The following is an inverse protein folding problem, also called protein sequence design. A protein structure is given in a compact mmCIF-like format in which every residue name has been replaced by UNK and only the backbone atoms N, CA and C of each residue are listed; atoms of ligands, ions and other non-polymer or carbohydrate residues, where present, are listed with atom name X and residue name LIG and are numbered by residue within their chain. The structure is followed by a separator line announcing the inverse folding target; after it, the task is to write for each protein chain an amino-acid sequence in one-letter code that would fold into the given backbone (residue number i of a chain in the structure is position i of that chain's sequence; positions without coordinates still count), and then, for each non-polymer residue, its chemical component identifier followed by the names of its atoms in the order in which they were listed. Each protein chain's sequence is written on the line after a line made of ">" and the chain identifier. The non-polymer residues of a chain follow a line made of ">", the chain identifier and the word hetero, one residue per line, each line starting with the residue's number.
data_IF_588735272484
#
_entry.id   IF_588735272484
#
_cell.length_a   1.000
_cell.length_b   1.000
_cell.length_c   1.000
_cell.angle_alpha   90.00
_cell.angle_beta   90.00
_cell.angle_gamma   90.00
#
_symmetry.space_group_name_H-M   'P 1'
#
loop_
_entity.id
_entity.type
_entity.pdbx_description
1 polymer ?
#
# COMPACT_ATOMS: atom_id res chain seq x y z
N UNK A 1 12.43 2.77 -0.91
CA UNK A 1 12.57 3.10 -2.09
C UNK A 1 13.66 2.45 -2.57
N UNK A 2 13.37 1.69 -3.76
CA UNK A 2 14.50 1.06 -4.54
C UNK A 2 15.42 1.42 -5.53
N UNK A 3 14.26 2.47 -6.58
CA UNK A 3 14.77 3.29 -8.11
C UNK A 3 15.36 4.19 -7.41
N UNK A 4 15.30 5.02 -6.09
CA UNK A 4 16.57 6.34 -6.21
C UNK A 4 17.39 5.62 -5.49
N UNK A 5 17.70 4.28 -4.62
CA UNK A 5 18.95 3.91 -4.05
C UNK A 5 19.61 3.35 -5.19
N UNK A 6 19.11 2.53 -5.59
CA UNK A 6 19.88 2.46 -7.08
C UNK A 6 20.64 3.33 -7.74
N UNK A 7 19.73 4.24 -8.40
CA UNK A 7 20.13 5.73 -9.11
C UNK A 7 21.35 6.47 -8.48
N UNK A 8 21.27 6.81 -6.90
CA UNK A 8 22.23 7.15 -5.91
C UNK A 8 23.41 6.43 -5.83
N UNK A 9 23.75 5.29 -5.82
CA UNK A 9 25.13 3.62 -6.07
C UNK A 9 25.50 3.81 -7.21
N UNK A 10 24.60 3.76 -8.05
CA UNK A 10 24.97 2.98 -9.64
C UNK A 10 24.59 4.43 -10.91
N UNK A 11 24.94 5.52 -10.30
CA UNK A 11 24.95 6.64 -11.29
C UNK A 11 25.36 6.92 -12.80
N UNK A 12 26.35 5.75 -12.73
CA UNK A 12 26.67 5.54 -14.44
C UNK A 12 25.85 4.66 -14.70
N UNK A 13 25.06 4.00 -14.50
CA UNK A 13 24.05 2.63 -14.91
C UNK A 13 22.85 3.42 -15.84
N UNK A 14 22.57 5.18 -15.17
CA UNK A 14 21.15 5.46 -15.67
C UNK A 14 21.36 6.85 -16.30
N UNK A 15 20.50 6.85 -17.30
CA UNK A 15 20.60 8.06 -17.79
C UNK A 15 19.64 9.00 -17.31
N UNK A 16 18.41 8.83 -17.01
CA UNK A 16 17.32 9.26 -15.75
C UNK A 16 16.41 8.77 -15.34
N UNK A 17 15.53 8.76 -14.45
CA UNK A 17 15.26 8.49 -13.28
C UNK A 17 13.21 9.41 -13.23
N UNK A 18 12.59 8.32 -13.69
CA UNK A 18 10.74 9.07 -14.34
C UNK A 18 10.39 8.12 -12.80
N UNK A 19 10.17 8.97 -11.82
CA UNK A 19 9.10 8.32 -10.29
C UNK A 19 8.27 8.75 -10.06
N UNK A 20 6.84 7.95 -9.79
CA UNK A 20 5.66 7.65 -9.62
C UNK A 20 5.53 7.34 -7.96
N UNK A 21 4.62 8.54 -7.71
CA UNK A 21 3.80 8.40 -6.41
C UNK A 21 4.76 9.05 -5.07
N UNK A 22 6.08 8.80 -4.54
CA UNK A 22 6.60 8.75 -3.89
C UNK A 22 7.85 9.60 -4.37
N UNK A 23 7.90 10.69 -4.06
CA UNK A 23 9.26 11.97 -3.60
C UNK A 23 10.32 11.36 -3.02
N UNK A 24 11.62 11.55 -3.88
CA UNK A 24 13.43 11.82 -3.23
C UNK A 24 12.96 12.42 -1.63
N UNK A 25 13.99 11.71 -0.93
CA UNK A 25 13.62 11.55 0.34
C UNK A 25 15.57 11.41 0.41
N UNK A 26 15.76 12.59 1.23
CA UNK A 26 17.20 12.42 1.50
C UNK A 26 18.06 11.47 3.07
N UNK A 27 18.69 10.99 3.09
CA UNK A 27 19.09 10.23 4.30
C UNK A 27 19.07 11.12 5.18
N UNK A 28 18.37 10.61 6.69
CA UNK A 28 17.91 11.86 7.34
C UNK A 28 16.49 12.54 7.68
N UNK A 29 15.97 12.87 6.39
CA UNK A 29 14.55 13.29 6.58
C UNK A 29 13.46 12.04 6.90
N UNK A 30 13.19 13.05 8.10
CA UNK A 30 12.29 12.40 9.50
C UNK A 30 11.47 11.38 9.03
N UNK A 31 11.10 9.75 9.27
CA UNK A 31 10.44 9.05 9.20
C UNK A 31 8.58 9.85 9.08
N UNK A 32 7.57 8.66 8.71
CA UNK A 32 6.20 8.74 9.12
C UNK A 32 5.82 8.95 10.56
N UNK A 33 6.97 9.09 11.40
CA UNK A 33 7.23 8.99 13.50
C UNK A 33 5.75 10.01 13.63
N UNK A 34 5.56 10.90 13.36
CA UNK A 34 4.91 12.07 13.49
C UNK A 34 3.15 12.10 13.03
N UNK A 35 3.23 10.98 12.37
CA UNK A 35 1.90 10.36 11.96
C UNK A 35 1.00 9.39 12.99
N UNK A 36 -0.53 9.43 13.09
CA UNK A 36 -1.07 8.58 14.44
C UNK A 36 -0.84 6.81 14.07
N UNK A 37 -0.90 6.46 15.52
CA UNK A 37 -1.00 4.84 15.49
C UNK A 37 -1.45 4.31 14.21
N UNK A 38 -2.64 4.65 14.22
CA UNK A 38 -4.07 4.42 12.74
C UNK A 38 -3.16 3.88 11.72
N UNK A 39 -2.00 5.00 11.43
CA UNK A 39 -1.31 5.21 9.96
C UNK A 39 -1.00 3.63 9.39
N UNK A 40 -1.39 3.47 8.50
CA UNK A 40 -1.30 1.87 7.34
C UNK A 40 0.15 1.80 7.42
N UNK A 41 1.38 2.22 7.69
CA UNK A 41 2.90 1.39 7.72
C UNK A 41 3.07 1.28 9.23
N UNK A 42 2.34 2.69 10.27
CA UNK A 42 2.63 1.90 11.26
C UNK A 42 2.26 0.93 11.95
N UNK A 43 0.53 0.42 11.46
CA UNK A 43 0.40 -1.18 12.06
C UNK A 43 0.82 -1.77 11.50
N UNK A 44 1.29 -1.73 9.89
CA UNK A 44 2.15 -3.29 9.07
C UNK A 44 3.56 -3.30 9.48
N UNK A 45 3.93 -2.66 10.79
CA UNK A 45 5.07 -2.57 11.30
C UNK A 45 5.13 -3.52 12.33
N UNK A 46 3.99 -3.59 12.66
CA UNK A 46 3.70 -4.77 13.81
C UNK A 46 3.67 -6.08 13.43
N UNK A 47 4.61 -7.08 13.42
CA UNK A 47 4.91 -8.49 13.05
C UNK A 47 3.66 -9.08 13.40
N UNK A 48 2.77 -9.66 11.71
CA UNK A 48 1.78 -10.89 12.09
C UNK A 48 0.29 -9.69 12.51
N UNK A 49 0.31 -8.35 12.50
CA UNK A 49 -1.13 -7.57 13.00
C UNK A 49 -1.59 -7.47 11.08
N UNK A 50 -1.10 -7.18 10.20
CA UNK A 50 -1.42 -7.09 8.58
C UNK A 50 -1.87 -8.19 8.47
N UNK A 51 -0.97 -9.38 8.22
CA UNK A 51 -1.45 -10.70 8.11
C UNK A 51 -2.98 -11.48 8.89
N UNK A 52 -3.11 -11.04 9.93
CA UNK A 52 -4.01 -11.09 10.80
C UNK A 52 -5.65 -10.37 10.06
N UNK A 53 -4.87 -9.07 9.73
CA UNK A 53 -6.23 -7.92 9.59
C UNK A 53 -6.67 -8.69 7.89
N UNK A 54 -5.71 -9.03 6.75
CA UNK A 54 -5.96 -9.41 5.57
C UNK A 54 -6.18 -10.90 5.79
N UNK A 55 -6.05 -11.83 6.70
CA UNK A 55 -6.62 -13.03 6.87
C UNK A 55 -7.98 -13.00 7.27
N UNK A 56 -9.06 -12.34 7.85
CA UNK A 56 -10.40 -12.39 7.51
C UNK A 56 -11.02 -11.97 6.52
N UNK A 57 -10.29 -12.39 5.27
CA UNK A 57 -10.73 -11.71 4.18
C UNK A 57 -10.01 -12.78 3.09
N UNK A 58 -10.64 -13.20 1.67
CA UNK A 58 -10.00 -13.92 1.26
C UNK A 58 -9.07 -12.43 -0.43
N UNK A 59 -8.42 -13.30 -0.37
CA UNK A 59 -7.35 -12.72 -1.29
C UNK A 59 -8.07 -12.04 -2.25
N UNK A 60 -8.64 -12.13 -2.97
CA UNK A 60 -9.75 -10.98 -4.15
C UNK A 60 -10.22 -9.87 -2.96
N UNK A 61 -10.64 -9.82 -2.28
CA UNK A 61 -11.41 -9.13 -1.25
C UNK A 61 -10.12 -7.96 -0.57
N UNK A 62 -8.86 -8.92 -0.23
CA UNK A 62 -7.87 -7.86 -0.12
C UNK A 62 -7.67 -6.74 -0.73
N UNK A 63 -6.89 -7.55 -1.66
CA UNK A 63 -6.36 -6.79 -3.14
C UNK A 63 -7.35 -5.47 -3.55
N UNK A 64 -8.53 -5.94 -3.75
CA UNK A 64 -9.80 -4.85 -3.93
C UNK A 64 -9.84 -3.89 -2.86
N UNK A 65 -9.78 -4.39 -1.50
CA UNK A 65 -9.39 -3.12 -1.07
C UNK A 65 -8.57 -2.28 -0.61
N UNK A 66 -7.38 -2.88 -1.13
CA UNK A 66 -5.98 -2.24 -1.06
C UNK A 66 -6.01 -1.24 -2.38
N UNK A 67 -6.87 -1.52 -3.47
CA UNK A 67 -6.50 -0.80 -4.85
C UNK A 67 -7.48 0.41 -4.54
N UNK A 68 -9.14 -0.03 -3.68
CA UNK A 68 -9.91 1.20 -3.41
C UNK A 68 -8.94 2.17 -2.46
N UNK A 69 -8.40 1.83 -1.50
CA UNK A 69 -7.64 2.78 -0.34
C UNK A 69 -6.52 3.53 -0.90
N UNK A 70 -5.58 3.13 -1.88
CA UNK A 70 -4.94 3.76 -2.15
C UNK A 70 -4.72 4.38 -3.70
N UNK A 71 -6.11 4.27 -3.89
CA UNK A 71 -6.80 5.09 -5.40
C UNK A 71 -7.40 6.31 -4.64
N UNK A 72 -7.37 6.55 -3.33
CA UNK A 72 -7.75 8.16 -2.53
C UNK A 72 -6.97 9.02 -2.63
N UNK A 73 -7.15 9.93 -2.46
CA UNK A 73 -6.08 11.21 -1.50
C UNK A 73 -5.93 11.27 -0.66
N UNK A 74 -6.69 10.63 0.47
CA UNK A 74 -6.46 10.66 1.86
C UNK A 74 -5.44 9.25 2.35
N UNK A 75 -4.68 9.48 3.44
CA UNK A 75 -3.32 8.80 3.69
C UNK A 75 -4.54 8.31 4.62
N UNK A 76 -4.26 6.53 4.60
CA UNK A 76 -5.05 5.70 5.02
C UNK A 76 -4.86 5.40 6.82
N UNK A 77 -5.78 5.84 7.78
CA UNK A 77 -5.60 6.13 9.10
C UNK A 77 -6.89 5.74 9.46
N UNK A 78 -6.38 4.09 10.64
CA UNK A 78 -7.74 3.39 10.62
C UNK A 78 -7.75 4.22 12.24
N UNK A 79 -9.04 4.03 12.63
CA UNK A 79 -9.22 4.43 14.11
C UNK A 79 -8.91 3.48 15.07
N UNK A 80 -9.22 3.71 16.37
CA UNK A 80 -8.45 2.75 17.57
C UNK A 80 -9.17 1.58 17.42
N UNK A 81 -10.54 0.90 16.47
CA UNK A 81 -10.84 -0.14 16.68
C UNK A 81 -11.27 -0.66 15.85
N UNK A 82 -10.63 0.17 14.51
CA UNK A 82 -10.97 -0.91 13.40
C UNK A 82 -9.57 -0.88 12.70
N UNK A 83 -9.21 -1.71 11.86
CA UNK A 83 -8.02 -2.16 10.93
C UNK A 83 -8.02 -1.49 9.58
N UNK A 84 -6.87 -1.66 8.53
CA UNK A 84 -6.84 -1.04 7.78
C UNK A 84 -8.16 -1.60 6.94
N UNK A 85 -7.91 -2.89 6.62
CA UNK A 85 -9.14 -3.77 5.69
C UNK A 85 -10.84 -3.00 6.06
N UNK A 86 -10.95 -2.45 7.45
CA UNK A 86 -12.50 -1.93 7.56
C UNK A 86 -12.44 -0.13 7.19
N UNK A 87 -11.64 -0.22 6.57
CA UNK A 87 -11.69 1.78 6.18
C UNK A 87 -12.44 1.63 4.56
N UNK A 88 -12.49 0.50 4.09
CA UNK A 88 -13.23 0.14 2.76
C UNK A 88 -15.22 -0.27 3.18
N UNK A 89 -15.46 0.28 2.83
CA UNK A 89 -17.35 0.06 2.73
C UNK A 89 -17.25 -0.97 1.33
N UNK A 90 -17.56 -2.37 1.89
CA UNK A 90 -17.95 -3.12 0.50
C UNK A 90 -18.61 -2.78 -0.63
N UNK A 91 -19.58 -2.41 -0.79
CA UNK A 91 -20.60 -1.47 -1.81
C UNK A 91 -19.22 -0.58 -2.54
N UNK A 92 -18.10 -0.21 -1.94
CA UNK A 92 -17.46 1.27 -2.61
C UNK A 92 -16.93 0.14 -3.93
N UNK A 93 -17.25 0.99 -5.64
CA UNK A 93 -16.96 0.08 -6.65
C UNK A 93 -15.28 0.26 -6.70
N UNK A 94 -14.95 -0.56 -7.59
CA UNK A 94 -13.63 -0.51 -8.22
C UNK A 94 -13.15 0.57 -8.35
N UNK A 95 -11.85 1.53 -8.59
CA UNK A 95 -11.79 2.93 -9.34
C UNK A 95 -11.79 2.36 -10.91
N UNK A 96 -11.98 3.69 -11.51
CA UNK A 96 -12.48 3.71 -12.99
C UNK A 96 -11.74 3.04 -14.04
N UNK A 97 -10.75 3.13 -13.79
CA UNK A 97 -9.35 2.42 -14.52
C UNK A 97 -9.28 0.98 -14.17
N UNK A 98 -9.78 0.57 -12.82
CA UNK A 98 -9.62 -0.84 -12.84
C UNK A 98 -10.62 -1.80 -12.65
N UNK A 99 -10.39 -3.19 -13.52
CA UNK A 99 -11.46 -3.82 -13.97
C UNK A 99 -11.46 -4.99 -13.00
N UNK A 100 -12.41 -5.97 -13.15
CA UNK A 100 -12.92 -7.49 -12.38
C UNK A 100 -11.95 -8.05 -13.05
N UNK A 101 -11.51 -8.66 -14.23
CA UNK A 101 -10.41 -8.95 -14.61
C UNK A 101 -8.87 -8.62 -14.37
N UNK A 102 -8.77 -7.56 -14.55
CA UNK A 102 -7.46 -7.55 -13.45
C UNK A 102 -7.60 -7.55 -12.44
N UNK A 103 -8.25 -7.11 -11.55
CA UNK A 103 -8.49 -7.87 -10.06
C UNK A 103 -8.40 -9.24 -10.01
N UNK A 104 -8.97 -9.94 -11.06
CA UNK A 104 -8.52 -11.42 -10.63
C UNK A 104 -7.21 -12.16 -10.79
N UNK A 105 -6.41 -10.86 -12.22
CA UNK A 105 -5.47 -11.51 -12.12
C UNK A 105 -4.63 -11.04 -10.68
N UNK A 106 -4.50 -10.30 -10.12
CA UNK A 106 -4.04 -9.87 -9.07
C UNK A 106 -4.24 -10.57 -7.53
N UNK A 107 -5.73 -10.70 -7.60
CA UNK A 107 -6.01 -11.88 -6.73
C UNK A 107 -5.22 -13.27 -6.86
N UNK A 108 -5.37 -13.78 -7.92
CA UNK A 108 -4.60 -15.06 -7.85
C UNK A 108 -3.00 -15.15 -7.67
N UNK A 109 -2.16 -14.23 -7.87
CA UNK A 109 -1.20 -14.16 -7.26
C UNK A 109 -0.91 -14.54 -5.70
N UNK A 110 -1.81 -13.92 -5.29
CA UNK A 110 -1.83 -14.18 -3.64
C UNK A 110 -2.49 -15.58 -2.81
N UNK A 111 -2.86 -16.43 -3.90
CA UNK A 111 -3.99 -17.32 -3.60
C UNK A 111 -3.03 -18.62 -3.04
N UNK A 112 -1.92 -18.07 -3.17
CA UNK A 112 -1.27 -19.69 -2.74
C UNK A 112 0.08 -18.88 -1.79
N UNK A 113 -0.05 -17.94 -0.91
CA UNK A 113 0.56 -17.42 0.11
C UNK A 113 0.42 -17.74 1.36
#
# INVERSE_FOLDING_TARGET
>A
MVGYTFALFHPEKIACVVSLSVAFRPPGSGTHSALPEGYYINRWKESGRAEADFGRFDAKTVVKNIYIIFSRSEIPIADENQEIMDLVDPSTPLPSWFTEDDLAVYADLYRKS
#
